data_IF_948261190637
#
_entry.id   IF_948261190637
#
_cell.length_a   1.000
_cell.length_b   1.000
_cell.length_c   1.000
_cell.angle_alpha   90.00
_cell.angle_beta   90.00
_cell.angle_gamma   90.00
#
_symmetry.space_group_name_H-M   'P 1'
#
loop_
_entity.id
_entity.type
_entity.pdbx_description
1 polymer ?
#
# COMPACT_ATOMS: atom_id res chain seq x y z
N UNK A 1 -3.29 -0.97 9.75
CA UNK A 1 -3.94 -1.34 9.10
C UNK A 1 -5.27 -0.32 8.87
N UNK A 2 -5.13 0.16 7.39
CA UNK A 2 -6.34 1.29 7.26
C UNK A 2 -7.40 0.74 6.41
N UNK A 3 -8.36 1.08 6.79
CA UNK A 3 -9.75 0.62 6.09
C UNK A 3 -10.66 1.52 5.49
N UNK A 4 -9.82 1.91 4.35
CA UNK A 4 -11.00 2.67 3.48
C UNK A 4 -11.87 2.44 3.06
N UNK A 5 -12.89 3.77 3.15
CA UNK A 5 -14.36 3.54 2.29
C UNK A 5 -14.69 4.73 1.56
N UNK A 6 -13.87 5.28 0.89
CA UNK A 6 -14.61 6.12 -0.03
C UNK A 6 -13.43 5.84 -1.43
N UNK A 7 -14.43 6.18 -2.84
CA UNK A 7 -14.50 5.83 -3.82
C UNK A 7 -14.54 7.43 -4.88
N UNK A 8 -13.70 8.32 -4.96
CA UNK A 8 -13.67 8.99 -5.71
C UNK A 8 -14.29 8.59 -7.06
N UNK A 9 -14.82 8.61 -7.57
CA UNK A 9 -14.84 8.85 -9.11
C UNK A 9 -15.99 7.63 -9.94
N UNK A 10 -15.77 6.28 -9.45
CA UNK A 10 -16.47 5.91 -10.41
C UNK A 10 -17.09 4.46 -9.60
N UNK A 11 -18.42 4.54 -9.47
CA UNK A 11 -19.63 3.78 -8.77
C UNK A 11 -19.38 2.33 -8.61
N UNK A 12 -18.38 1.66 -10.30
CA UNK A 12 -18.69 0.61 -10.29
C UNK A 12 -17.64 -0.25 -9.63
N UNK A 13 -16.13 0.36 -9.30
CA UNK A 13 -14.99 -0.15 -8.42
C UNK A 13 -16.29 -0.69 -6.81
N UNK A 14 -16.12 -1.89 -6.87
CA UNK A 14 -16.45 -2.85 -5.48
C UNK A 14 -15.48 -2.06 -4.45
N UNK A 15 -15.77 -1.94 -3.12
CA UNK A 15 -15.27 -1.53 -1.84
C UNK A 15 -13.90 -2.40 -1.65
N UNK A 16 -12.58 -2.23 -1.89
CA UNK A 16 -11.65 -2.97 -1.85
C UNK A 16 -10.19 -2.58 -0.28
N UNK A 17 -9.46 -3.58 0.04
CA UNK A 17 -8.98 -3.63 1.08
C UNK A 17 -7.91 -3.20 0.30
N UNK A 18 -7.03 -2.52 0.56
CA UNK A 18 -5.36 -3.07 0.28
C UNK A 18 -4.52 -2.70 1.92
N UNK A 19 -3.75 -4.19 1.47
CA UNK A 19 -3.05 -4.88 2.48
C UNK A 19 -1.36 -4.38 2.00
N UNK A 20 -0.90 -3.35 2.41
CA UNK A 20 0.85 -2.52 1.93
C UNK A 20 1.35 -2.70 3.22
N UNK A 21 2.51 -3.15 3.00
CA UNK A 21 3.71 -2.80 3.75
C UNK A 21 5.10 -1.68 2.94
N UNK A 22 4.90 -0.96 3.85
CA UNK A 22 5.84 0.02 3.16
C UNK A 22 7.60 0.08 4.06
N UNK A 23 8.20 0.31 3.09
CA UNK A 23 9.61 -0.12 3.46
C UNK A 23 10.40 1.28 3.41
N UNK A 24 11.51 1.66 4.32
CA UNK A 24 12.15 2.95 4.33
C UNK A 24 13.36 2.61 4.78
N UNK A 25 14.41 3.45 4.48
CA UNK A 25 15.93 3.31 4.75
C UNK A 25 15.93 3.53 6.17
N UNK A 26 15.48 4.46 6.78
CA UNK A 26 15.23 5.26 8.17
C UNK A 26 14.39 5.83 8.49
N UNK A 27 13.36 5.22 8.82
CA UNK A 27 12.12 6.00 10.08
C UNK A 27 12.61 6.87 10.80
N UNK A 28 13.26 6.62 10.96
CA UNK A 28 13.76 8.13 11.97
C UNK A 28 14.36 9.38 11.12
N UNK A 29 14.61 9.32 9.91
CA UNK A 29 14.00 10.24 9.15
C UNK A 29 13.35 11.16 8.96
N UNK A 30 12.26 10.19 9.10
CA UNK A 30 10.94 11.34 9.04
C UNK A 30 11.06 12.30 10.12
N UNK A 31 10.84 13.39 9.15
CA UNK A 31 10.56 14.90 9.71
C UNK A 31 9.64 15.10 10.75
N UNK A 32 9.56 16.11 11.91
CA UNK A 32 8.50 16.11 12.90
C UNK A 32 6.94 16.12 12.59
N UNK A 33 6.30 15.58 11.17
CA UNK A 33 5.14 16.57 10.83
C UNK A 33 4.54 15.35 9.82
N UNK A 34 4.30 14.36 9.82
CA UNK A 34 3.34 13.63 9.36
C UNK A 34 1.77 14.05 9.99
N UNK A 35 1.31 15.00 9.65
CA UNK A 35 -0.04 15.40 9.61
C UNK A 35 -0.95 14.46 8.92
N UNK A 36 -2.31 13.88 9.51
CA UNK A 36 -3.21 13.18 8.82
C UNK A 36 -3.50 13.41 7.48
N UNK A 37 -2.82 14.98 7.09
CA UNK A 37 -3.21 15.92 5.54
C UNK A 37 -2.68 15.18 4.86
N UNK A 38 -1.26 14.39 5.28
CA UNK A 38 0.11 14.11 4.56
C UNK A 38 -0.52 12.35 4.39
N UNK A 39 -1.58 11.46 4.10
CA UNK A 39 -2.09 10.54 4.10
C UNK A 39 -1.88 10.04 2.95
N UNK A 40 -1.82 10.66 1.82
CA UNK A 40 -1.31 10.35 0.43
C UNK A 40 -0.32 9.67 0.17
N UNK A 41 1.22 10.27 1.02
CA UNK A 41 2.03 9.32 1.17
C UNK A 41 1.51 8.25 1.54
N UNK A 42 0.96 7.56 1.71
CA UNK A 42 0.44 6.17 2.03
C UNK A 42 -0.45 5.68 1.28
N UNK A 43 -1.09 6.36 0.50
CA UNK A 43 -2.73 6.18 -0.69
C UNK A 43 -1.91 6.40 -1.72
N UNK A 44 -0.94 6.94 -2.02
CA UNK A 44 -0.65 7.52 -4.03
C UNK A 44 0.45 6.64 -4.35
N UNK A 45 1.63 5.65 -3.38
CA UNK A 45 2.10 5.05 -3.71
C UNK A 45 1.77 3.32 -4.68
N UNK A 46 0.30 3.67 -4.44
CA UNK A 46 -0.53 1.68 -4.72
C UNK A 46 -1.43 2.67 -6.00
N UNK A 47 -1.33 3.61 -6.27
CA UNK A 47 -2.42 4.26 -7.35
C UNK A 47 -1.74 5.15 -8.80
N UNK A 48 -0.63 5.17 -8.25
CA UNK A 48 0.32 6.68 -9.46
C UNK A 48 1.10 5.27 -10.28
N UNK A 49 0.67 4.94 -11.50
CA UNK A 49 1.77 4.40 -12.19
C UNK A 49 3.07 5.10 -12.87
N UNK A 50 2.82 6.76 -12.66
CA UNK A 50 3.71 7.67 -13.37
C UNK A 50 5.00 7.87 -12.47
N UNK A 51 4.69 7.54 -11.11
CA UNK A 51 5.71 7.96 -10.20
C UNK A 51 6.51 6.83 -9.84
N UNK A 52 5.37 5.15 -9.77
CA UNK A 52 6.00 3.87 -9.56
C UNK A 52 6.10 3.41 -10.63
N UNK A 53 7.05 2.52 -10.00
CA UNK A 53 7.52 1.05 -11.15
C UNK A 53 6.59 0.17 -10.37
N UNK A 54 5.60 -0.61 -10.73
CA UNK A 54 4.52 -1.15 -10.49
C UNK A 54 4.63 -2.88 -10.95
N UNK A 55 5.66 -4.16 -10.29
CA UNK A 55 5.70 -5.55 -10.82
C UNK A 55 5.04 -6.18 -9.76
N UNK A 56 4.32 -7.57 -10.42
CA UNK A 56 3.78 -8.37 -9.68
C UNK A 56 4.91 -9.75 -9.40
N UNK A 57 4.86 -9.97 -8.42
CA UNK A 57 5.90 -11.17 -8.21
C UNK A 57 5.08 -12.70 -8.27
N UNK A 58 5.86 -13.63 -8.00
CA UNK A 58 5.52 -15.09 -7.96
C UNK A 58 4.13 -15.42 -6.98
N UNK A 59 3.95 -14.50 -6.03
CA UNK A 59 2.83 -15.17 -4.93
C UNK A 59 1.64 -14.28 -5.01
N UNK A 60 1.83 -13.30 -6.15
CA UNK A 60 0.75 -12.36 -6.40
C UNK A 60 0.59 -11.35 -5.61
N UNK A 61 2.11 -11.22 -5.36
CA UNK A 61 2.15 -9.56 -4.29
C UNK A 61 2.61 -8.79 -5.42
N UNK A 62 1.94 -7.37 -5.31
CA UNK A 62 2.89 -6.35 -6.16
C UNK A 62 3.72 -5.34 -5.28
N UNK A 63 4.37 -4.98 -6.12
CA UNK A 63 5.57 -4.29 -5.77
C UNK A 63 6.08 -3.38 -6.45
N UNK A 64 5.98 -2.16 -5.84
CA UNK A 64 5.81 -0.97 -6.68
C UNK A 64 7.43 -0.36 -5.99
N UNK A 65 7.45 0.64 -6.58
CA UNK A 65 9.00 1.29 -6.37
C UNK A 65 9.00 2.33 -7.28
N UNK A 66 9.50 3.30 -6.57
CA UNK A 66 9.76 5.16 -6.67
C UNK A 66 10.76 4.76 -8.22
N UNK A 67 10.63 5.48 -9.41
CA UNK A 67 11.32 5.83 -10.02
C UNK A 67 12.36 6.24 -10.26
N UNK A 68 12.49 7.20 -9.34
CA UNK A 68 13.55 8.32 -8.80
C UNK A 68 13.84 8.61 -6.97
N UNK A 69 14.16 8.63 -6.83
CA UNK A 69 14.44 8.94 -5.19
C UNK A 69 14.33 10.72 -5.07
N UNK A 70 14.18 11.00 -6.07
CA UNK A 70 13.41 12.69 -5.92
C UNK A 70 12.25 12.43 -5.97
N UNK A 71 11.33 11.45 -6.38
CA UNK A 71 10.05 11.02 -6.29
C UNK A 71 9.78 10.61 -4.87
N UNK A 72 10.78 9.94 -4.08
CA UNK A 72 10.58 8.94 -3.24
C UNK A 72 10.62 10.23 -1.77
N UNK A 73 11.10 11.10 -2.16
CA UNK A 73 11.67 11.82 -0.91
C UNK A 73 10.77 12.92 -0.88
N UNK A 74 9.78 13.82 -2.11
CA UNK A 74 9.10 14.68 -2.52
C UNK A 74 7.78 14.22 -2.16
N UNK A 75 7.20 13.02 -2.38
CA UNK A 75 5.79 12.72 -2.41
C UNK A 75 5.63 11.46 -1.91
N UNK A 76 6.68 10.47 -1.48
CA UNK A 76 6.45 9.26 -0.48
C UNK A 76 7.16 9.38 0.81
N UNK A 77 7.55 10.14 1.58
CA UNK A 77 8.31 9.74 2.71
C UNK A 77 9.24 9.46 3.08
N UNK A 78 10.31 9.38 1.92
CA UNK A 78 11.61 8.61 1.23
C UNK A 78 10.81 7.23 1.42
N UNK A 79 10.39 6.70 0.75
CA UNK A 79 9.68 5.37 0.83
C UNK A 79 10.55 4.71 -0.39
N UNK A 80 11.01 3.10 -0.64
CA UNK A 80 11.96 2.58 -0.99
C UNK A 80 11.03 1.44 -1.60
N UNK A 81 10.32 1.18 -0.87
CA UNK A 81 9.36 0.08 -1.89
C UNK A 81 8.45 -0.34 -0.99
N UNK A 82 6.98 -0.64 -1.66
CA UNK A 82 5.74 -0.86 -1.34
C UNK A 82 5.56 -2.08 -1.32
N UNK A 83 5.03 -3.27 -0.89
CA UNK A 83 4.74 -4.83 -1.01
C UNK A 83 3.14 -4.24 -0.81
N UNK A 84 2.56 -4.94 -1.85
CA UNK A 84 0.74 -4.65 -1.67
C UNK A 84 -0.07 -5.52 -1.91
N UNK A 85 -1.05 -6.25 -1.82
CA UNK A 85 -2.10 -7.09 -1.78
C UNK A 85 -3.47 -6.36 -1.96
N UNK A 86 -3.95 -5.96 -2.91
CA UNK A 86 -5.81 -5.73 -2.99
C UNK A 86 -6.41 -7.05 -3.50
N UNK A 87 -7.59 -7.39 -2.49
CA UNK A 87 -8.92 -7.90 -2.35
C UNK A 87 -10.06 -7.33 -1.84
N UNK A 88 -11.44 -7.79 -3.15
CA UNK A 88 -12.90 -7.07 -2.67
C UNK A 88 -12.94 -7.28 -1.15
N UNK A 89 -13.17 -6.18 -0.75
CA UNK A 89 -14.01 -6.50 0.45
C UNK A 89 -15.03 -7.27 0.91
N UNK A 90 -15.87 -7.77 -0.11
CA UNK A 90 -16.97 -8.24 0.00
C UNK A 90 -16.88 -9.81 0.15
N UNK A 91 -15.34 -9.93 -0.47
CA UNK A 91 -15.15 -11.54 -0.15
C UNK A 91 -14.60 -11.81 1.54
N UNK A 92 -14.47 -10.69 2.65
CA UNK A 92 -14.33 -10.93 3.29
C UNK A 92 -15.59 -11.22 4.21
N UNK A 93 -15.63 -12.02 5.36
CA UNK A 93 -16.58 -12.25 6.40
C UNK A 93 -15.77 -12.49 7.59
N UNK A 94 -16.91 -12.67 8.78
CA UNK A 94 -16.40 -12.96 9.93
C UNK A 94 -15.49 -14.36 10.48
N UNK A 95 -15.63 -15.24 9.60
CA UNK A 95 -15.28 -16.76 9.59
C UNK A 95 -13.81 -16.64 8.90
N UNK A 96 -13.82 -16.11 8.00
CA UNK A 96 -12.53 -15.98 7.13
C UNK A 96 -11.68 -14.61 6.75
N UNK A 97 -12.18 -14.03 8.32
CA UNK A 97 -11.56 -12.49 8.12
C UNK A 97 -9.97 -12.87 8.71
N UNK A 98 -9.64 -13.44 9.48
CA UNK A 98 -8.37 -13.78 10.69
C UNK A 98 -7.41 -14.11 9.09
N UNK A 99 -8.05 -14.95 8.33
CA UNK A 99 -6.96 -15.63 7.12
C UNK A 99 -6.71 -14.61 6.23
N UNK A 100 -7.75 -14.20 5.53
CA UNK A 100 -7.72 -13.00 4.48
C UNK A 100 -7.47 -12.02 4.81
N UNK A 101 -7.09 -11.47 6.10
CA UNK A 101 -5.96 -10.21 6.14
C UNK A 101 -5.04 -10.66 6.54
N UNK A 102 -4.96 -11.59 7.69
CA UNK A 102 -3.31 -11.63 9.24
C UNK A 102 -2.72 -12.00 8.00
N UNK A 103 -3.43 -13.37 7.05
CA UNK A 103 -2.46 -14.05 6.28
C UNK A 103 -1.93 -13.95 5.26
N UNK A 104 -2.67 -12.80 4.72
CA UNK A 104 -1.91 -11.92 3.58
C UNK A 104 -0.69 -11.05 3.95
N UNK A 105 -1.44 -10.54 5.19
CA UNK A 105 -0.58 -9.49 5.95
C UNK A 105 1.07 -10.14 6.30
N UNK A 106 1.21 -11.42 6.74
CA UNK A 106 2.19 -12.24 6.84
C UNK A 106 3.24 -12.65 5.77
N UNK A 107 2.40 -12.77 4.71
CA UNK A 107 2.85 -13.19 3.14
C UNK A 107 3.57 -11.54 2.36
N UNK A 108 3.38 -10.85 3.18
CA UNK A 108 3.73 -9.25 3.06
C UNK A 108 5.58 -9.18 3.53
N UNK A 109 5.72 -9.96 4.35
CA UNK A 109 6.72 -10.54 5.54
C UNK A 109 7.53 -10.99 5.57
N UNK A 110 7.14 -12.49 4.48
CA UNK A 110 7.95 -13.69 4.32
C UNK A 110 8.37 -13.35 2.59
N UNK A 111 7.98 -13.23 2.28
CA UNK A 111 8.57 -12.05 0.77
C UNK A 111 9.74 -11.02 0.85
N UNK A 112 10.73 -11.19 0.82
CA UNK A 112 12.04 -10.28 0.85
C UNK A 112 12.72 -10.87 -0.45
#
# INVERSE_FOLDING_TARGET
>A
MEIMLHNDEDFKQLPTINLSKFEYDDIASWGKRNSPSNHQHFYYPIRETDDMEIQMNKEEISLATPKTNEIAEQYYAGVRKVSFIQLPLMSVNAENAKEKIFGNFEKLYLCN
#
